data_IF_108222406939
#
_entry.id   IF_108222406939
#
_cell.length_a   1.000
_cell.length_b   1.000
_cell.length_c   1.000
_cell.angle_alpha   90.00
_cell.angle_beta   90.00
_cell.angle_gamma   90.00
#
_symmetry.space_group_name_H-M   'P 1'
#
loop_
_entity.id
_entity.type
_entity.pdbx_description
1 polymer ?
#
# COMPACT_ATOMS: atom_id res chain seq x y z
N UNK A 1 0.50 -17.01 8.49
CA UNK A 1 2.11 -16.46 8.35
C UNK A 1 2.53 -15.99 9.56
N UNK A 2 2.37 -14.79 9.64
CA UNK A 2 2.44 -13.75 10.65
C UNK A 2 2.51 -14.52 12.14
N UNK A 3 1.49 -14.91 12.38
CA UNK A 3 1.68 -15.50 14.26
C UNK A 3 2.84 -16.48 14.24
N UNK A 4 2.74 -17.58 13.05
CA UNK A 4 3.69 -18.54 13.32
C UNK A 4 5.14 -17.97 13.16
N UNK A 5 5.49 -16.92 12.19
CA UNK A 5 6.69 -16.16 12.11
C UNK A 5 7.30 -14.88 13.42
N UNK A 6 5.87 -14.75 14.05
CA UNK A 6 6.28 -14.19 14.93
C UNK A 6 7.14 -14.77 15.97
N UNK A 7 6.11 -15.79 16.28
CA UNK A 7 6.61 -16.36 17.34
C UNK A 7 7.62 -17.31 17.20
N UNK A 8 8.26 -17.79 16.07
CA UNK A 8 8.90 -18.70 15.52
C UNK A 8 10.59 -17.50 16.03
N UNK A 9 10.32 -16.31 15.72
CA UNK A 9 11.49 -15.36 15.40
C UNK A 9 11.49 -14.46 16.78
N UNK A 10 10.91 -14.69 17.58
CA UNK A 10 10.37 -12.86 18.47
C UNK A 10 11.38 -12.29 19.31
N UNK A 11 12.50 -13.29 19.64
CA UNK A 11 13.66 -12.81 20.20
C UNK A 11 14.64 -12.77 19.66
N UNK A 12 14.78 -13.14 17.77
CA UNK A 12 16.11 -13.16 16.95
C UNK A 12 15.78 -11.95 15.66
N UNK A 13 14.36 -11.39 15.94
CA UNK A 13 13.91 -10.72 14.66
C UNK A 13 15.00 -9.61 14.76
N UNK A 14 15.61 -8.74 13.61
CA UNK A 14 15.30 -6.94 13.61
C UNK A 14 14.39 -6.51 13.28
N UNK A 15 14.02 -5.29 13.82
CA UNK A 15 12.89 -4.08 13.49
C UNK A 15 13.60 -3.49 12.39
N UNK A 16 12.26 -3.52 11.23
CA UNK A 16 12.65 -2.18 10.12
C UNK A 16 12.20 -1.65 10.47
N UNK A 17 12.84 -0.25 10.30
CA UNK A 17 12.16 0.94 10.52
C UNK A 17 10.33 1.04 10.07
N UNK A 18 9.69 2.03 10.28
CA UNK A 18 8.82 2.39 9.69
C UNK A 18 8.78 3.37 8.38
N UNK A 19 10.35 3.44 7.59
CA UNK A 19 10.03 3.57 6.19
C UNK A 19 9.91 2.16 5.21
N UNK A 20 9.66 1.69 5.76
CA UNK A 20 9.99 0.16 5.07
C UNK A 20 8.75 -0.62 5.32
N UNK A 21 7.15 -0.54 5.60
CA UNK A 21 6.68 -1.37 5.88
C UNK A 21 5.42 -0.37 5.98
N UNK A 22 4.81 0.28 5.67
CA UNK A 22 3.54 0.90 6.08
C UNK A 22 2.36 0.50 5.01
N UNK A 23 1.08 0.49 5.80
CA UNK A 23 -0.21 0.07 5.01
C UNK A 23 -1.00 1.25 4.40
N UNK A 24 -0.83 0.61 3.21
CA UNK A 24 -1.98 1.53 2.32
C UNK A 24 -3.24 2.44 3.41
N UNK A 25 -3.62 2.58 3.71
CA UNK A 25 -4.83 2.67 4.93
C UNK A 25 -4.39 3.60 5.58
N UNK A 26 -3.05 3.43 5.95
CA UNK A 26 -2.38 4.85 6.98
C UNK A 26 -2.11 5.82 6.43
N UNK A 27 -1.89 5.89 4.86
CA UNK A 27 -1.20 7.15 4.09
C UNK A 27 -2.93 7.79 4.80
N UNK A 28 -3.67 7.82 5.06
CA UNK A 28 -4.87 8.60 4.97
C UNK A 28 -5.34 9.20 6.91
N UNK A 29 -4.67 8.05 7.52
CA UNK A 29 -4.57 7.91 9.10
C UNK A 29 -3.41 9.53 9.45
N UNK A 30 -3.76 10.05 10.28
CA UNK A 30 -2.66 11.33 11.27
C UNK A 30 -1.82 10.59 12.11
N UNK A 31 -1.88 9.32 12.00
CA UNK A 31 -0.70 9.01 12.99
C UNK A 31 0.76 9.41 12.47
N UNK A 32 1.90 9.53 13.21
CA UNK A 32 2.95 10.18 12.72
C UNK A 32 4.22 8.83 12.19
N UNK A 33 3.75 7.93 13.54
CA UNK A 33 4.98 6.28 13.31
C UNK A 33 6.22 6.75 13.07
N UNK A 34 6.69 7.51 14.38
CA UNK A 34 7.99 8.18 14.81
C UNK A 34 8.71 8.88 13.64
N UNK A 35 7.82 9.40 12.94
CA UNK A 35 8.19 10.89 12.25
C UNK A 35 7.39 11.77 12.97
N UNK A 36 8.40 12.92 12.70
CA UNK A 36 7.71 14.07 12.70
C UNK A 36 6.15 14.93 12.90
N UNK A 37 5.69 14.32 11.27
CA UNK A 37 4.47 14.67 10.68
C UNK A 37 3.90 13.73 9.80
N UNK A 38 2.81 13.82 9.27
CA UNK A 38 2.32 12.59 8.59
C UNK A 38 3.00 12.89 7.06
N UNK A 39 3.02 14.36 6.63
CA UNK A 39 3.73 14.87 5.72
C UNK A 39 5.16 14.54 5.49
N UNK A 40 5.63 14.12 6.73
CA UNK A 40 6.92 13.45 6.31
C UNK A 40 6.92 12.26 6.28
N UNK A 41 6.28 11.56 7.02
CA UNK A 41 6.40 10.13 6.88
C UNK A 41 5.62 9.36 5.49
N UNK A 42 4.99 10.58 4.77
CA UNK A 42 4.18 10.17 3.33
C UNK A 42 5.66 10.06 2.77
N UNK A 43 6.59 11.37 2.76
CA UNK A 43 7.88 11.76 1.95
C UNK A 43 8.78 10.56 2.26
N UNK A 44 8.69 10.01 3.50
CA UNK A 44 9.67 9.26 3.52
C UNK A 44 9.70 7.57 3.69
N UNK A 45 7.92 7.40 3.37
CA UNK A 45 8.15 5.75 3.43
C UNK A 45 8.58 5.33 1.99
N UNK A 46 8.85 4.48 1.93
CA UNK A 46 9.74 3.63 0.36
C UNK A 46 8.62 2.44 -0.10
N UNK A 47 7.37 1.45 1.10
CA UNK A 47 7.10 0.74 0.22
C UNK A 47 5.70 0.99 1.02
N UNK A 48 4.58 0.15 0.39
CA UNK A 48 2.87 1.04 0.72
C UNK A 48 2.43 -0.43 0.58
N UNK A 49 2.19 -1.00 1.58
CA UNK A 49 1.46 -2.82 1.87
C UNK A 49 -0.07 -2.18 1.72
N UNK A 50 -0.94 -3.37 -0.09
CA UNK A 50 -2.03 -3.25 0.03
C UNK A 50 -2.70 -4.08 1.16
N UNK A 51 -3.49 -3.40 2.27
CA UNK A 51 -3.87 -4.15 3.40
C UNK A 51 -5.30 -4.03 3.24
N UNK A 52 -6.32 -5.05 3.86
CA UNK A 52 -7.85 -4.96 3.75
C UNK A 52 -8.25 -3.37 4.88
N UNK A 53 -7.58 -2.95 4.73
CA UNK A 53 -7.89 -1.29 5.30
C UNK A 53 -8.65 -0.38 4.89
N UNK A 54 -10.06 0.42 5.28
CA UNK A 54 -10.74 1.30 4.48
C UNK A 54 -11.69 0.53 3.25
N UNK A 55 -11.84 -0.93 3.27
CA UNK A 55 -12.56 -1.44 2.16
C UNK A 55 -12.22 -1.42 0.86
N UNK A 56 -10.65 -1.29 0.94
CA UNK A 56 -9.66 -1.63 -0.17
C UNK A 56 -8.84 -2.95 0.09
N UNK A 57 -9.02 -3.88 -0.43
CA UNK A 57 -8.52 -5.13 -0.21
C UNK A 57 -7.19 -5.32 -0.98
N UNK A 58 -7.09 -5.23 -2.37
CA UNK A 58 -5.98 -4.97 -3.15
C UNK A 58 -6.45 -4.58 -4.49
N UNK A 59 -5.43 -4.07 -4.90
CA UNK A 59 -5.32 -3.28 -6.13
C UNK A 59 -5.92 -3.29 -7.35
N UNK A 60 -6.07 -4.85 -7.65
CA UNK A 60 -6.73 -5.53 -8.81
C UNK A 60 -8.14 -5.83 -8.55
N UNK A 61 -8.58 -5.49 -7.34
CA UNK A 61 -10.12 -6.19 -6.82
C UNK A 61 -10.54 -4.07 -6.45
N UNK A 62 -9.96 -3.20 -6.88
CA UNK A 62 -10.57 -1.65 -6.56
C UNK A 62 -10.65 -1.66 -8.61
N UNK A 63 -11.48 -0.61 -8.87
CA UNK A 63 -12.01 -0.71 -9.99
C UNK A 63 -10.92 0.65 -10.38
N UNK A 64 -10.69 0.57 -11.37
CA UNK A 64 -9.85 2.20 -12.13
C UNK A 64 -10.43 2.75 -12.10
N UNK A 65 -11.89 3.60 -12.54
CA UNK A 65 -12.57 4.46 -11.60
C UNK A 65 -12.11 5.11 -10.57
N UNK A 66 -11.80 4.66 -9.88
CA UNK A 66 -11.77 5.70 -8.46
C UNK A 66 -10.59 7.10 -8.62
N UNK A 67 -9.74 6.36 -10.06
CA UNK A 67 -8.70 7.56 -10.37
C UNK A 67 -9.65 8.80 -11.17
N UNK A 68 -10.91 8.28 -11.78
CA UNK A 68 -11.75 9.40 -12.35
C UNK A 68 -12.46 10.48 -11.29
N UNK A 69 -12.48 10.06 -9.77
CA UNK A 69 -13.41 10.30 -8.35
C UNK A 69 -12.39 10.55 -7.42
N UNK A 70 -11.49 10.94 -7.49
CA UNK A 70 -10.23 11.34 -6.23
C UNK A 70 -10.98 11.97 -5.13
N UNK A 71 -11.53 11.27 -4.08
CA UNK A 71 -11.68 11.94 -2.88
C UNK A 71 -10.88 12.91 -2.44
N UNK A 72 -11.23 13.93 -1.48
CA UNK A 72 -10.49 15.25 -1.29
C UNK A 72 -9.64 15.20 0.03
N UNK A 73 -10.68 13.53 0.79
CA UNK A 73 -9.91 13.56 2.27
C UNK A 73 -9.41 12.23 2.09
N UNK A 74 -8.82 11.83 1.05
CA UNK A 74 -7.74 10.96 0.31
C UNK A 74 -6.56 11.51 0.20
N UNK A 75 -4.67 11.22 1.17
CA UNK A 75 -3.88 11.59 0.09
C UNK A 75 -3.63 11.44 -1.39
N UNK A 76 -2.81 12.36 -2.04
CA UNK A 76 -2.58 12.10 -3.30
C UNK A 76 -2.01 10.81 -3.63
N UNK A 77 -1.35 10.45 -2.84
CA UNK A 77 -0.16 9.47 -3.20
C UNK A 77 -1.07 7.88 -2.84
N UNK A 78 -2.58 8.22 -2.57
CA UNK A 78 -3.34 7.32 -2.80
C UNK A 78 -3.59 6.31 -3.64
N UNK A 79 -3.78 7.57 -4.68
CA UNK A 79 -4.17 6.96 -5.97
C UNK A 79 -2.89 6.91 -7.19
N UNK A 80 -2.04 7.92 -7.01
CA UNK A 80 -0.36 7.30 -7.49
C UNK A 80 -0.11 5.91 -7.52
N UNK A 81 -0.13 5.24 -5.77
CA UNK A 81 0.64 3.91 -5.96
C UNK A 81 -0.89 3.17 -6.65
N UNK A 82 -1.91 3.64 -6.54
CA UNK A 82 -3.15 2.34 -7.25
C UNK A 82 -2.98 2.91 -8.82
N UNK A 83 -2.63 3.95 -9.72
CA UNK A 83 -2.38 3.88 -11.04
C UNK A 83 -0.65 3.47 -11.25
N UNK A 84 0.34 3.83 -10.70
CA UNK A 84 1.54 2.65 -10.39
C UNK A 84 1.47 1.18 -11.06
N UNK A 85 0.49 0.35 -9.53
CA UNK A 85 0.80 -0.58 -9.95
C UNK A 85 -0.24 -0.75 -10.74
N UNK A 86 -1.50 -0.32 -11.62
CA UNK A 86 -1.64 -0.73 -12.87
C UNK A 86 -1.18 -0.50 -14.12
N UNK A 87 -0.30 0.55 -13.98
CA UNK A 87 0.86 0.90 -15.28
C UNK A 87 2.06 -0.75 -15.21
N UNK A 88 2.22 -0.47 -13.96
CA UNK A 88 3.05 -2.15 -13.95
C UNK A 88 2.57 -3.19 -14.38
N UNK A 89 1.04 -3.35 -14.32
CA UNK A 89 0.50 -4.52 -14.45
C UNK A 89 0.19 -4.98 -15.88
N UNK A 90 -0.53 -3.68 -16.87
CA UNK A 90 -0.13 -3.69 -17.67
C UNK A 90 0.88 -3.89 -18.61
N UNK A 91 2.02 -3.43 -18.28
CA UNK A 91 3.34 -3.62 -19.26
C UNK A 91 4.07 -5.17 -18.68
N UNK A 92 3.91 -5.41 -17.77
CA UNK A 92 4.55 -6.54 -17.18
C UNK A 92 3.67 -7.66 -17.18
N UNK A 93 2.42 -7.60 -17.11
CA UNK A 93 1.59 -8.81 -16.92
C UNK A 93 0.37 -9.07 -17.68
N UNK A 94 0.56 -8.67 -19.18
CA UNK A 94 -0.02 -9.15 -20.11
C UNK A 94 -0.69 -10.19 -20.60
N UNK A 95 -0.01 -11.28 -19.90
CA UNK A 95 -0.68 -12.71 -20.06
C UNK A 95 -1.92 -12.86 -19.09
N UNK A 96 -2.09 -11.79 -18.26
CA UNK A 96 -3.14 -11.75 -17.13
C UNK A 96 -4.26 -11.28 -18.22
N UNK A 97 -4.75 -10.59 -19.31
CA UNK A 97 -5.45 -10.41 -20.73
C UNK A 97 -5.38 -11.62 -21.56
N UNK A 98 -4.53 -12.17 -21.58
CA UNK A 98 -4.53 -13.16 -22.83
C UNK A 98 -5.59 -14.31 -22.30
N UNK A 99 -5.69 -14.68 -21.06
CA UNK A 99 -6.28 -16.06 -20.30
C UNK A 99 -7.60 -15.58 -20.57
N UNK A 100 -8.48 -14.65 -20.99
CA UNK A 100 -9.83 -14.37 -21.14
C UNK A 100 -10.14 -14.24 -22.67
N UNK A 101 -9.48 -14.43 -23.37
CA UNK A 101 -9.94 -15.01 -24.84
C UNK A 101 -10.31 -16.39 -25.19
#
# INVERSE_FOLDING_TARGET
DMDVLNDLFRTTCGYLPNHYVVLTYTIVDDATWSFTSKAERILNTYVHHFSPGLGIFKPWNTPRSILDHREASYEPLFYDILAEYWDHEDAMCAWLQAGHG
#
